data_IF_038660095590
#
_entry.id   IF_038660095590
#
_cell.length_a   1.000
_cell.length_b   1.000
_cell.length_c   1.000
_cell.angle_alpha   90.00
_cell.angle_beta   90.00
_cell.angle_gamma   90.00
#
_symmetry.space_group_name_H-M   'P 1'
#
loop_
_entity.id
_entity.type
_entity.pdbx_description
1 polymer ?
#
# COMPACT_ATOMS: atom_id res chain seq x y z
N UNK A 1 -5.11 -5.02 -6.50
CA UNK A 1 -4.77 -5.15 -5.48
C UNK A 1 -3.55 -5.55 -5.00
N UNK A 2 -2.69 -6.67 -5.82
CA UNK A 2 -1.36 -7.26 -5.68
C UNK A 2 -0.21 -5.84 -6.39
N UNK A 3 -0.73 -5.86 -7.18
CA UNK A 3 0.13 -4.69 -8.13
C UNK A 3 -0.04 -3.12 -7.56
N UNK A 4 -1.16 -2.90 -7.24
CA UNK A 4 -1.30 -1.38 -6.61
C UNK A 4 -0.34 -1.65 -4.95
N UNK A 5 -0.46 -2.51 -4.26
CA UNK A 5 0.34 -2.95 -2.93
C UNK A 5 1.85 -2.58 -3.53
N UNK A 6 2.56 -3.49 -4.35
CA UNK A 6 3.71 -3.83 -5.44
C UNK A 6 4.77 -2.24 -5.58
N UNK A 7 3.45 -1.90 -6.10
CA UNK A 7 3.52 -0.05 -6.64
C UNK A 7 4.28 0.60 -5.35
N UNK A 8 2.97 0.90 -4.52
CA UNK A 8 3.22 1.29 -3.11
C UNK A 8 4.91 0.99 -2.44
N UNK A 9 5.16 -0.31 -2.45
CA UNK A 9 6.39 -0.47 -2.19
C UNK A 9 7.53 -0.26 -3.33
N UNK A 10 7.62 -0.50 -4.26
CA UNK A 10 8.70 0.28 -5.47
C UNK A 10 8.34 1.66 -5.06
N UNK A 11 7.36 2.95 -4.48
CA UNK A 11 7.05 4.06 -4.82
C UNK A 11 7.88 4.39 -3.52
N UNK A 12 7.52 3.52 -2.65
CA UNK A 12 9.10 4.24 -1.52
C UNK A 12 10.00 4.13 -1.03
N UNK A 13 10.73 2.77 -1.80
CA UNK A 13 12.12 2.85 -2.70
C UNK A 13 12.25 3.98 -3.25
N UNK A 14 11.45 4.25 -4.72
CA UNK A 14 11.87 5.09 -5.27
C UNK A 14 12.21 6.93 -4.87
N UNK A 15 11.65 7.05 -3.45
CA UNK A 15 11.65 8.28 -3.14
C UNK A 15 13.10 8.17 -1.84
N UNK A 16 13.09 7.18 -1.66
CA UNK A 16 14.38 7.30 -0.58
C UNK A 16 16.06 7.03 -1.87
N UNK A 17 15.60 6.80 -2.93
CA UNK A 17 16.82 7.07 -3.93
C UNK A 17 16.88 8.41 -4.58
N UNK A 18 16.14 9.34 -4.43
CA UNK A 18 15.68 10.59 -4.48
C UNK A 18 16.88 11.44 -3.43
N UNK A 19 16.49 10.87 -2.49
CA UNK A 19 17.48 11.59 -1.38
C UNK A 19 18.74 11.95 -2.01
N UNK A 20 19.47 13.57 -1.83
CA UNK A 20 20.85 13.57 -2.40
C UNK A 20 21.00 13.26 -3.54
N UNK A 21 20.16 13.36 -4.64
CA UNK A 21 20.47 13.38 -6.27
C UNK A 21 20.70 15.14 -6.39
N UNK A 22 20.16 15.78 -5.78
CA UNK A 22 19.98 17.35 -6.11
C UNK A 22 21.44 17.97 -5.43
N UNK A 23 22.73 17.48 -5.81
CA UNK A 23 23.87 18.31 -4.66
C UNK A 23 23.81 19.83 -5.28
N UNK A 24 23.33 20.43 -6.11
CA UNK A 24 23.41 21.64 -6.37
C UNK A 24 22.50 22.85 -5.74
N UNK A 25 22.21 22.10 -4.40
CA UNK A 25 21.45 23.40 -3.82
C UNK A 25 21.30 24.04 -2.57
N UNK A 26 20.88 24.51 -1.57
CA UNK A 26 20.87 25.41 -0.28
C UNK A 26 20.87 24.07 0.51
N UNK A 27 22.01 24.56 1.62
CA UNK A 27 22.09 23.30 2.56
C UNK A 27 20.47 22.99 3.34
N UNK A 28 19.89 24.15 3.79
CA UNK A 28 18.15 23.92 4.08
C UNK A 28 17.50 23.47 3.15
N UNK A 29 17.74 23.85 1.95
CA UNK A 29 17.14 22.94 0.71
C UNK A 29 17.14 21.78 0.72
N UNK A 30 18.60 21.08 0.61
CA UNK A 30 18.63 19.84 0.94
C UNK A 30 18.14 19.05 1.92
N UNK A 31 17.79 19.59 3.14
CA UNK A 31 17.78 19.01 4.34
C UNK A 31 15.85 19.18 4.09
N UNK A 32 15.59 20.16 3.66
CA UNK A 32 13.81 19.83 3.52
C UNK A 32 13.51 18.79 2.26
N UNK A 33 14.77 18.90 1.42
CA UNK A 33 14.14 17.84 0.19
C UNK A 33 14.22 16.22 1.19
N UNK A 34 15.46 16.18 2.11
CA UNK A 34 15.51 15.16 2.72
C UNK A 34 14.14 14.42 3.36
N UNK A 35 13.75 15.50 4.18
CA UNK A 35 12.93 15.32 5.11
C UNK A 35 11.57 14.80 4.66
N UNK A 36 11.66 15.83 3.53
CA UNK A 36 10.24 15.10 2.55
C UNK A 36 10.14 14.25 1.47
N UNK A 37 11.02 13.66 0.85
CA UNK A 37 11.32 12.05 0.44
C UNK A 37 11.10 11.08 1.35
N UNK A 38 11.48 11.30 2.78
CA UNK A 38 11.87 10.30 3.86
C UNK A 38 10.15 9.91 3.98
N UNK A 39 9.20 11.21 4.24
CA UNK A 39 7.63 11.45 4.90
C UNK A 39 6.81 10.32 3.59
N UNK A 40 7.37 10.80 2.51
CA UNK A 40 6.75 10.49 1.16
C UNK A 40 7.21 8.96 0.96
N UNK A 41 8.19 8.32 1.65
CA UNK A 41 8.48 6.95 1.72
C UNK A 41 7.76 5.90 2.42
N UNK A 42 7.60 6.84 3.50
CA UNK A 42 7.19 6.20 5.02
C UNK A 42 5.69 6.21 4.60
N UNK A 43 4.84 7.04 3.75
CA UNK A 43 3.15 7.17 3.56
C UNK A 43 3.18 6.01 2.82
N UNK A 44 4.16 5.54 1.64
CA UNK A 44 3.70 5.10 0.49
C UNK A 44 3.81 3.65 1.23
N UNK A 45 4.74 3.64 2.34
CA UNK A 45 5.35 2.16 2.72
C UNK A 45 3.73 1.85 3.81
N UNK A 46 3.77 2.78 4.79
CA UNK A 46 2.39 2.83 5.46
C UNK A 46 1.25 2.30 4.69
N UNK A 47 0.65 2.90 3.52
CA UNK A 47 -0.22 2.49 2.66
C UNK A 47 -0.52 0.93 2.12
N UNK A 48 0.77 0.77 1.68
CA UNK A 48 1.32 -0.71 1.02
C UNK A 48 0.99 -2.22 2.45
N UNK A 49 1.33 -1.13 3.60
CA UNK A 49 0.86 -2.07 4.75
C UNK A 49 -0.41 -2.42 4.74
N UNK A 50 -1.10 -1.40 4.99
CA UNK A 50 -2.67 -1.22 5.10
C UNK A 50 -3.33 -2.07 4.18
N UNK A 51 -3.58 -1.57 2.52
CA UNK A 51 -3.79 -2.00 1.49
C UNK A 51 -3.61 -3.63 2.06
N UNK A 52 -2.08 -4.23 1.99
CA UNK A 52 -1.73 -6.02 2.76
C UNK A 52 -2.87 -6.49 3.32
N UNK A 53 -2.90 -6.06 4.62
CA UNK A 53 -3.69 -6.36 6.01
C UNK A 53 -5.02 -6.40 5.83
N UNK A 54 -5.73 -5.74 4.65
CA UNK A 54 -7.03 -5.43 4.94
C UNK A 54 -7.17 -6.11 3.59
N UNK A 55 -6.91 -6.43 2.73
CA UNK A 55 -6.57 -7.72 1.24
C UNK A 55 -6.29 -9.42 1.81
N UNK A 56 -5.43 -8.89 3.26
CA UNK A 56 -5.17 -10.31 3.35
C UNK A 56 -6.03 -11.69 3.32
N UNK A 57 -7.48 -10.95 4.17
CA UNK A 57 -8.45 -12.52 4.40
C UNK A 57 -8.99 -12.48 3.27
N UNK A 58 -9.63 -11.39 2.25
CA UNK A 58 -9.89 -12.10 0.90
C UNK A 58 -8.98 -13.08 0.64
N UNK A 59 -7.77 -12.92 0.41
CA UNK A 59 -6.69 -13.55 -0.07
C UNK A 59 -6.83 -15.28 0.60
N UNK A 60 -6.41 -15.12 1.49
CA UNK A 60 -7.27 -16.58 2.28
C UNK A 60 -8.10 -17.43 2.32
N UNK A 61 -9.30 -16.29 2.04
CA UNK A 61 -10.75 -17.11 1.31
C UNK A 61 -10.52 -17.91 -0.02
N UNK A 62 -9.75 -17.14 -1.06
CA UNK A 62 -9.67 -17.28 -2.09
C UNK A 62 -8.76 -18.87 -2.56
N UNK A 63 -7.74 -18.45 -1.97
CA UNK A 63 -7.27 -19.61 -1.08
C UNK A 63 -7.72 -20.88 -1.04
N UNK A 64 -8.53 -20.71 0.23
CA UNK A 64 -9.41 -21.91 0.59
C UNK A 64 -10.43 -22.36 -0.35
N UNK A 65 -10.82 -21.48 -0.94
CA UNK A 65 -12.17 -22.03 -2.54
C UNK A 65 -11.32 -22.33 -3.42
N UNK A 66 -10.05 -22.28 -3.75
CA UNK A 66 -9.42 -22.80 -4.95
C UNK A 66 -8.80 -24.05 -4.38
N UNK A 67 -7.99 -24.39 -3.08
CA UNK A 67 -7.82 -25.82 -2.42
C UNK A 67 -9.07 -26.82 -2.50
N UNK A 68 -9.91 -26.41 -2.44
CA UNK A 68 -11.55 -27.02 -2.52
C UNK A 68 -12.02 -27.42 -4.11
N UNK A 69 -11.67 -26.45 -4.76
CA UNK A 69 -11.74 -27.00 -6.21
C UNK A 69 -11.14 -27.89 -6.21
N UNK A 70 -9.78 -28.07 -6.39
CA UNK A 70 -8.46 -29.13 -6.53
C UNK A 70 -9.12 -30.25 -5.68
N UNK A 71 -10.03 -30.22 -5.07
CA UNK A 71 -9.80 -31.51 -3.60
C UNK A 71 -11.15 -31.15 -3.14
N UNK A 72 -12.63 -32.13 -3.99
CA UNK A 72 -14.10 -31.81 -3.84
C UNK A 72 -14.84 -32.22 -2.68
N UNK A 73 -13.75 -33.12 -1.79
CA UNK A 73 -14.23 -33.74 -0.90
C UNK A 73 -14.52 -32.94 0.71
N UNK A 74 -13.98 -31.36 0.78
CA UNK A 74 -14.20 -30.95 1.99
C UNK A 74 -15.53 -30.17 2.38
N UNK A 75 -15.82 -29.78 3.69
CA UNK A 75 -17.14 -28.84 3.59
C UNK A 75 -16.31 -27.30 3.98
N UNK A 76 -16.85 -26.74 2.40
CA UNK A 76 -16.50 -25.19 2.13
C UNK A 76 -17.27 -24.30 2.98
N UNK A 77 -18.29 -24.67 3.72
CA UNK A 77 -18.85 -23.59 4.37
C UNK A 77 -18.35 -23.66 5.90
N UNK A 78 -17.68 -24.68 6.77
CA UNK A 78 -16.83 -24.89 8.33
C UNK A 78 -16.14 -24.27 7.83
N UNK A 79 -14.82 -24.15 6.51
CA UNK A 79 -13.76 -23.66 6.31
C UNK A 79 -14.04 -21.59 6.16
N UNK A 80 -15.07 -21.53 5.33
CA UNK A 80 -15.08 -20.02 5.26
C UNK A 80 -15.75 -19.70 6.84
N UNK A 81 -16.53 -20.42 7.14
CA UNK A 81 -16.99 -19.73 8.83
C UNK A 81 -15.54 -19.18 9.72
N UNK A 82 -14.98 -20.57 9.64
CA UNK A 82 -13.81 -20.25 10.34
C UNK A 82 -12.52 -18.92 10.04
N UNK A 83 -12.52 -18.33 8.96
CA UNK A 83 -12.03 -17.20 8.28
C UNK A 83 -13.04 -15.56 8.90
N UNK A 84 -11.92 -14.72 9.14
CA UNK A 84 -12.63 -13.54 9.64
C UNK A 84 -13.55 -12.77 8.89
N UNK A 85 -14.23 -12.22 9.08
CA UNK A 85 -15.81 -11.70 7.99
C UNK A 85 -14.81 -10.55 7.51
N UNK A 86 -15.18 -10.46 6.43
CA UNK A 86 -14.43 -9.27 5.57
C UNK A 86 -15.68 -8.65 5.37
N UNK A 87 -15.28 -7.49 6.22
CA UNK A 87 -15.45 -5.79 6.13
C UNK A 87 -14.24 -5.37 5.36
N UNK A 88 -14.64 -5.56 3.63
CA UNK A 88 -13.56 -4.55 3.20
C UNK A 88 -14.32 -3.07 3.08
N UNK A 89 -14.04 -1.96 3.35
CA UNK A 89 -13.99 -0.70 3.36
C UNK A 89 -13.34 -0.18 2.24
N UNK A 90 -13.45 -0.19 1.38
CA UNK A 90 -12.82 0.59 0.00
C UNK A 90 -12.81 2.31 0.47
N UNK A 91 -11.80 2.55 1.38
CA UNK A 91 -11.52 3.82 1.81
C UNK A 91 -11.51 4.53 -0.04
N UNK A 92 -11.85 5.11 -0.27
CA UNK A 92 -11.69 6.31 -1.11
C UNK A 92 -11.29 7.33 -0.66
N UNK A 93 -9.89 7.27 -0.31
CA UNK A 93 -9.31 9.25 0.20
C UNK A 93 -9.48 9.59 -1.07
N UNK A 94 -10.09 10.67 -0.05
CA UNK A 94 -10.48 12.05 -0.98
C UNK A 94 -8.65 12.71 -1.74
N UNK A 95 -8.55 12.35 -2.46
CA UNK A 95 -7.51 13.03 -3.39
C UNK A 95 -7.90 14.07 -3.03
N UNK A 96 -7.26 15.02 -1.77
CA UNK A 96 -7.76 16.78 -1.51
C UNK A 96 -6.40 17.14 -2.98
N UNK A 97 -7.08 18.32 -3.52
CA UNK A 97 -6.81 18.87 -5.36
C UNK A 97 -5.51 19.01 -4.30
N UNK A 98 -4.07 19.26 -4.97
CA UNK A 98 -3.05 19.37 -5.14
C UNK A 98 -3.00 20.59 -5.13
N UNK A 99 -3.21 21.74 -4.60
CA UNK A 99 -2.80 23.25 -4.08
C UNK A 99 -1.39 23.51 -4.30
N UNK A 100 -1.22 23.42 -5.51
CA UNK A 100 0.37 23.98 -6.41
C UNK A 100 0.29 24.79 -7.03
N UNK A 101 -0.65 25.59 -6.71
CA UNK A 101 -0.85 27.17 -7.29
C UNK A 101 -0.44 28.66 -6.02
N UNK A 102 0.12 28.26 -5.04
CA UNK A 102 0.60 29.19 -4.01
C UNK A 102 1.89 29.05 -3.97
N UNK A 103 3.03 29.60 -4.66
CA UNK A 103 4.45 30.04 -5.38
C UNK A 103 4.00 30.84 -6.72
N UNK A 104 3.98 32.48 -6.05
CA UNK A 104 3.95 33.51 -7.12
C UNK A 104 4.55 34.66 -5.57
#
# INVERSE_FOLDING_TARGET
MRRAISFCDWRSKWWKEQIGRRESVSSWLAEGLMAYANEQADMESERSALWAATWHPLRQHVDAIVKMLDHPGGDLDSMLVKLKTLTVEVGLEDVEPCDFDKFD
#
